data_IF_054270436436
#
_entry.id   IF_054270436436
#
_cell.length_a   1.000
_cell.length_b   1.000
_cell.length_c   1.000
_cell.angle_alpha   90.00
_cell.angle_beta   90.00
_cell.angle_gamma   90.00
#
_symmetry.space_group_name_H-M   'P 1'
#
loop_
_entity.id
_entity.type
_entity.pdbx_description
1 polymer ?
#
# COMPACT_ATOMS: atom_id res chain seq x y z
N UNK A 1 -10.09 -42.50 13.75
CA UNK A 1 -8.97 -42.34 12.99
C UNK A 1 -9.20 -40.85 12.31
N UNK A 2 -8.57 -40.01 12.72
CA UNK A 2 -8.94 -38.53 12.39
C UNK A 2 -8.08 -38.48 10.84
N UNK A 3 -8.88 -38.31 9.76
CA UNK A 3 -8.48 -38.10 8.80
C UNK A 3 -7.69 -36.70 8.59
N UNK A 4 -6.94 -36.96 8.36
CA UNK A 4 -5.46 -35.81 7.97
C UNK A 4 -5.79 -35.25 6.80
N UNK A 5 -5.72 -33.76 6.57
CA UNK A 5 -5.91 -33.30 5.59
C UNK A 5 -3.96 -33.37 4.95
N UNK A 6 -4.38 -33.43 3.55
CA UNK A 6 -3.19 -33.06 2.37
C UNK A 6 -2.72 -31.72 2.87
N UNK A 7 -1.67 -31.42 2.98
CA UNK A 7 -1.01 -29.88 2.91
C UNK A 7 -1.07 -29.75 1.66
N UNK A 8 -2.20 -28.80 0.68
CA UNK A 8 -1.84 -28.03 -0.36
C UNK A 8 -1.14 -26.65 -0.21
N UNK A 9 -0.83 -25.92 -1.60
CA UNK A 9 0.12 -24.93 -1.31
C UNK A 9 -0.67 -23.61 -1.03
N UNK A 10 -1.93 -23.83 -1.00
CA UNK A 10 -2.71 -22.62 -0.25
C UNK A 10 -2.86 -22.60 1.37
N UNK A 11 -2.77 -23.68 1.65
CA UNK A 11 -2.84 -24.05 3.42
C UNK A 11 -1.71 -24.17 3.64
N UNK A 12 -0.28 -24.43 2.90
CA UNK A 12 1.48 -24.38 3.54
C UNK A 12 1.19 -22.82 3.88
N UNK A 13 0.71 -21.98 2.90
CA UNK A 13 1.04 -20.49 2.79
C UNK A 13 0.19 -20.12 4.16
N UNK A 14 -0.93 -20.26 3.98
CA UNK A 14 -1.87 -19.65 5.65
C UNK A 14 -0.78 -20.60 6.42
N UNK A 15 -0.58 -21.21 6.70
CA UNK A 15 0.22 -22.28 7.90
C UNK A 15 1.72 -21.11 8.03
N UNK A 16 2.16 -21.01 6.84
CA UNK A 16 3.26 -20.01 7.39
C UNK A 16 3.18 -18.71 7.52
N UNK A 17 2.13 -18.09 7.24
CA UNK A 17 1.64 -16.83 7.78
C UNK A 17 0.78 -16.31 9.01
N UNK A 18 0.32 -17.07 9.62
CA UNK A 18 0.14 -17.14 11.08
C UNK A 18 1.29 -17.88 11.93
N UNK A 19 2.70 -18.44 11.27
CA UNK A 19 3.44 -18.88 11.89
C UNK A 19 4.29 -17.53 12.11
N UNK A 20 4.19 -16.54 11.02
CA UNK A 20 5.13 -15.42 11.26
C UNK A 20 4.76 -14.65 12.04
N UNK A 21 3.20 -13.93 11.46
CA UNK A 21 2.34 -12.95 12.06
C UNK A 21 1.21 -13.09 13.47
N UNK A 22 1.16 -14.76 13.61
CA UNK A 22 0.71 -14.93 14.60
C UNK A 22 -1.18 -14.60 14.95
N UNK A 23 -1.82 -14.90 16.01
CA UNK A 23 -2.49 -14.63 15.57
C UNK A 23 -4.02 -14.20 16.81
N UNK A 24 -4.52 -13.73 16.49
CA UNK A 24 -5.38 -13.43 17.94
C UNK A 24 -6.51 -14.29 18.63
N UNK A 25 -6.35 -14.74 19.85
CA UNK A 25 -7.12 -15.70 20.53
C UNK A 25 -8.36 -14.98 20.76
N UNK A 26 -9.24 -15.56 21.46
CA UNK A 26 -10.93 -14.99 21.85
C UNK A 26 -10.67 -13.61 22.81
N UNK A 27 -9.62 -13.45 23.58
CA UNK A 27 -9.39 -12.76 24.79
C UNK A 27 -8.29 -11.32 24.11
N UNK A 28 -8.48 -11.70 22.94
CA UNK A 28 -8.17 -11.08 21.82
C UNK A 28 -6.21 -10.65 22.20
N UNK A 29 -5.95 -11.39 22.90
CA UNK A 29 -4.53 -11.53 23.23
C UNK A 29 -3.54 -11.82 21.79
N UNK A 30 -2.42 -11.83 21.53
CA UNK A 30 -1.94 -12.43 20.42
C UNK A 30 -0.92 -13.41 20.58
N UNK A 31 -1.57 -14.75 20.28
CA UNK A 31 -0.45 -16.13 20.22
C UNK A 31 0.32 -16.28 18.90
N UNK A 32 1.42 -17.18 19.30
CA UNK A 32 1.95 -17.39 17.96
C UNK A 32 2.48 -18.68 18.38
N UNK A 33 1.62 -19.39 17.11
CA UNK A 33 1.77 -21.01 17.19
C UNK A 33 2.82 -21.29 17.30
N UNK A 34 3.32 -22.42 17.64
CA UNK A 34 4.79 -23.68 17.13
C UNK A 34 4.21 -24.72 16.39
N UNK A 35 5.36 -25.11 15.36
CA UNK A 35 4.41 -25.75 14.45
C UNK A 35 3.60 -27.19 15.22
N UNK A 36 3.92 -27.51 16.23
CA UNK A 36 2.89 -28.62 16.78
C UNK A 36 1.55 -28.35 16.97
N UNK A 37 1.38 -26.72 17.12
CA UNK A 37 -0.08 -26.53 17.48
C UNK A 37 -0.80 -26.30 16.37
N UNK A 38 -0.08 -25.66 15.35
CA UNK A 38 -0.43 -25.68 13.70
C UNK A 38 -0.91 -26.85 13.09
N UNK A 39 -0.31 -27.75 13.13
CA UNK A 39 -0.50 -28.54 12.54
C UNK A 39 -1.72 -29.47 13.18
N UNK A 40 -1.86 -29.59 14.63
CA UNK A 40 -3.14 -29.77 15.21
C UNK A 40 -4.85 -29.08 14.96
N UNK A 41 -4.33 -27.22 14.80
CA UNK A 41 -5.47 -26.54 14.39
C UNK A 41 -5.97 -27.13 13.05
N UNK A 42 -4.53 -26.84 11.96
CA UNK A 42 -4.79 -27.58 10.26
C UNK A 42 -5.04 -28.76 10.44
N UNK A 43 -5.14 -29.46 11.29
CA UNK A 43 -5.13 -31.17 11.21
C UNK A 43 -4.78 -32.03 10.16
N UNK A 44 -3.08 -31.24 9.84
CA UNK A 44 -2.34 -31.85 8.96
C UNK A 44 -1.55 -32.64 9.80
N UNK A 45 -0.44 -33.68 9.36
CA UNK A 45 0.17 -34.31 9.46
C UNK A 45 1.61 -33.65 9.80
N UNK A 46 1.98 -33.50 11.93
CA UNK A 46 3.19 -32.92 12.38
C UNK A 46 4.53 -32.87 11.27
N UNK A 47 4.82 -34.09 10.97
CA UNK A 47 6.21 -34.85 10.50
C UNK A 47 5.92 -34.38 8.85
N UNK A 48 5.44 -33.96 8.52
CA UNK A 48 5.04 -33.35 7.13
C UNK A 48 5.01 -31.76 7.02
N UNK A 49 4.39 -31.64 7.90
CA UNK A 49 4.27 -29.77 7.87
C UNK A 49 5.76 -29.50 8.77
N UNK A 50 6.24 -29.85 9.24
CA UNK A 50 7.93 -29.97 10.18
C UNK A 50 9.07 -29.79 8.63
N UNK A 51 8.62 -30.90 8.56
CA UNK A 51 9.69 -31.27 6.98
C UNK A 51 9.33 -29.57 6.18
N UNK A 52 8.30 -29.12 6.05
CA UNK A 52 8.11 -28.04 5.08
C UNK A 52 8.90 -26.58 5.67
N UNK A 53 8.13 -26.67 6.88
CA UNK A 53 8.45 -25.47 8.28
C UNK A 53 9.94 -25.15 7.98
N UNK A 54 10.82 -26.49 8.18
CA UNK A 54 12.48 -26.11 8.14
C UNK A 54 13.06 -25.31 7.08
N UNK A 55 11.81 -25.03 5.99
CA UNK A 55 12.34 -24.44 4.89
C UNK A 55 12.14 -23.34 4.89
N UNK A 56 11.10 -22.33 5.39
CA UNK A 56 10.69 -21.22 5.09
C UNK A 56 11.58 -20.01 6.17
N UNK A 57 12.43 -20.84 6.81
CA UNK A 57 12.86 -19.79 7.62
C UNK A 57 11.87 -18.69 8.98
N UNK A 58 10.72 -19.55 9.41
CA UNK A 58 9.64 -18.67 9.68
C UNK A 58 10.19 -18.17 10.88
N UNK A 59 11.14 -18.67 11.63
CA UNK A 59 11.38 -18.23 13.09
C UNK A 59 12.04 -16.79 12.76
N UNK A 60 13.00 -16.31 11.84
CA UNK A 60 13.75 -15.06 11.43
C UNK A 60 12.63 -14.60 11.36
N UNK A 61 12.26 -14.82 9.92
CA UNK A 61 10.92 -13.92 9.71
C UNK A 61 10.25 -13.60 10.79
N UNK A 62 9.51 -14.09 11.78
CA UNK A 62 9.09 -13.81 12.80
C UNK A 62 9.49 -12.49 13.66
N UNK A 63 11.04 -12.99 13.87
CA UNK A 63 11.70 -11.67 14.72
C UNK A 63 12.16 -10.74 14.12
N UNK A 64 11.66 -10.31 12.53
CA UNK A 64 12.32 -9.61 11.69
C UNK A 64 10.51 -8.65 11.80
N UNK A 65 9.68 -9.47 11.85
CA UNK A 65 8.15 -9.10 11.83
C UNK A 65 8.21 -8.54 13.11
N UNK A 66 8.57 -9.35 14.64
CA UNK A 66 8.47 -8.36 15.90
C UNK A 66 9.18 -6.91 16.04
N UNK A 67 10.20 -7.38 15.40
CA UNK A 67 10.94 -5.77 15.58
C UNK A 67 10.78 -4.57 14.43
N UNK A 68 9.72 -5.09 13.14
CA UNK A 68 9.46 -4.27 12.90
C UNK A 68 8.42 -3.97 13.12
N UNK A 69 6.98 -4.63 13.55
CA UNK A 69 5.90 -3.84 14.40
C UNK A 69 6.47 -2.73 15.77
N UNK A 70 7.47 -3.40 16.59
CA UNK A 70 7.86 -2.66 17.61
C UNK A 70 8.60 -1.52 17.05
N UNK A 71 9.43 -1.45 15.88
CA UNK A 71 10.04 -0.58 15.41
C UNK A 71 8.74 0.68 15.26
N UNK A 72 7.73 0.21 14.46
CA UNK A 72 7.02 1.03 13.92
C UNK A 72 6.19 1.94 15.00
N UNK A 73 5.74 0.94 16.03
CA UNK A 73 5.20 1.90 17.45
C UNK A 73 5.55 2.74 17.81
N UNK A 74 7.72 2.63 18.28
CA UNK A 74 8.08 3.54 18.80
C UNK A 74 8.42 4.79 17.40
N UNK A 75 8.59 4.46 16.74
CA UNK A 75 8.70 5.98 15.65
C UNK A 75 6.95 6.58 15.45
N UNK A 76 6.35 5.66 15.83
CA UNK A 76 4.93 6.52 15.65
C UNK A 76 3.93 6.82 16.94
N UNK A 77 5.10 6.81 17.68
CA UNK A 77 4.52 7.30 19.51
C UNK A 77 4.08 8.26 19.35
N UNK A 78 4.50 9.15 18.35
CA UNK A 78 4.06 10.53 18.12
C UNK A 78 2.20 10.96 17.63
N UNK A 79 1.84 10.27 16.76
CA UNK A 79 0.58 9.67 16.39
C UNK A 79 -0.39 8.75 17.02
N UNK A 80 0.31 8.58 18.43
CA UNK A 80 -1.33 7.39 19.12
C UNK A 80 -1.39 6.34 18.40
N UNK A 81 -0.71 5.62 17.45
CA UNK A 81 -0.79 4.32 16.95
C UNK A 81 -1.10 2.81 18.10
N UNK A 82 -1.52 2.53 17.51
CA UNK A 82 -2.14 1.21 18.78
C UNK A 82 -1.14 0.30 18.10
N UNK A 83 -0.65 -0.81 18.75
CA UNK A 83 -0.05 -1.92 18.75
C UNK A 83 -0.34 -2.97 17.15
N UNK A 84 -2.26 -2.99 17.50
CA UNK A 84 -2.49 -3.33 16.17
C UNK A 84 -2.82 -2.80 14.79
N UNK A 85 -2.99 -1.74 15.50
CA UNK A 85 -2.59 -0.89 14.02
C UNK A 85 -1.40 -0.97 13.34
N UNK A 86 -0.48 -0.88 14.20
CA UNK A 86 0.94 -0.98 13.59
C UNK A 86 1.58 -1.97 12.82
N UNK A 87 0.68 -3.37 13.71
CA UNK A 87 1.26 -4.39 13.36
C UNK A 87 0.35 -4.54 11.53
N UNK A 88 -0.91 -4.45 11.18
CA UNK A 88 -1.72 -4.48 10.07
C UNK A 88 -0.87 -3.32 8.99
N UNK A 89 -0.10 -2.42 9.88
CA UNK A 89 0.33 -1.83 8.53
C UNK A 89 1.39 -2.24 8.20
N UNK A 90 2.81 -2.88 9.08
CA UNK A 90 3.69 -4.14 8.65
C UNK A 90 3.28 -5.33 7.85
N UNK A 91 2.07 -5.53 8.07
CA UNK A 91 1.62 -7.06 7.42
C UNK A 91 1.32 -6.29 6.02
N UNK A 92 0.58 -5.41 5.84
CA UNK A 92 0.16 -5.22 4.47
C UNK A 92 1.73 -4.45 3.90
N UNK A 93 2.77 -3.89 4.47
CA UNK A 93 3.32 -3.70 3.72
C UNK A 93 4.62 -4.67 3.19
N UNK A 94 4.62 -6.31 4.34
CA UNK A 94 4.96 -7.58 3.73
C UNK A 94 4.32 -7.42 2.52
N UNK A 95 2.77 -8.02 2.32
CA UNK A 95 2.19 -8.31 1.30
C UNK A 95 2.00 -7.11 0.09
N UNK A 96 2.24 -5.93 0.11
CA UNK A 96 2.77 -5.03 -0.93
C UNK A 96 4.12 -5.27 -1.67
N UNK A 97 4.77 -5.82 -0.62
CA UNK A 97 6.52 -5.80 -1.24
C UNK A 97 6.30 -7.43 -1.61
N UNK A 98 5.74 -8.14 -1.27
CA UNK A 98 5.37 -9.64 -1.58
C UNK A 98 4.84 -9.74 -3.34
N UNK A 99 3.82 -8.61 -3.53
CA UNK A 99 3.00 -9.02 -4.91
C UNK A 99 4.08 -7.76 -5.85
N UNK A 100 4.36 -6.67 -5.42
CA UNK A 100 5.35 -6.02 -5.95
C UNK A 100 6.97 -7.38 -6.45
N UNK A 101 7.35 -7.90 -6.05
CA UNK A 101 8.28 -9.00 -6.20
C UNK A 101 7.47 -10.03 -7.26
N UNK A 102 6.32 -10.37 -7.05
CA UNK A 102 5.48 -11.25 -7.85
C UNK A 102 5.67 -10.83 -9.67
N UNK A 103 5.10 -9.44 -9.28
CA UNK A 103 5.47 -8.49 -10.40
C UNK A 103 6.27 -8.27 -11.35
N UNK A 104 7.68 -7.73 -10.49
CA UNK A 104 8.61 -7.64 -11.20
C UNK A 104 9.18 -9.48 -11.78
N UNK A 105 9.29 -10.43 -11.34
CA UNK A 105 9.21 -11.67 -11.47
C UNK A 105 8.52 -11.82 -13.17
N UNK A 106 7.19 -11.81 -13.00
CA UNK A 106 6.04 -11.61 -14.06
C UNK A 106 6.87 -10.97 -15.47
N UNK A 107 7.16 -9.34 -15.04
CA UNK A 107 7.40 -8.78 -16.27
C UNK A 107 8.73 -8.89 -16.66
N UNK A 108 9.76 -9.45 -16.21
CA UNK A 108 11.28 -10.24 -16.14
C UNK A 108 11.12 -11.29 -17.54
N UNK A 109 10.10 -12.22 -16.63
CA UNK A 109 9.72 -13.11 -17.31
C UNK A 109 9.49 -12.93 -19.08
N UNK A 110 8.25 -12.31 -19.07
CA UNK A 110 7.56 -11.50 -20.25
C UNK A 110 8.84 -10.46 -21.24
N UNK A 111 9.73 -9.87 -20.41
CA UNK A 111 10.95 -9.31 -21.44
C UNK A 111 11.68 -10.40 -22.08
N UNK A 112 12.13 -11.33 -21.71
CA UNK A 112 12.80 -12.76 -21.73
C UNK A 112 11.86 -13.38 -22.76
N UNK A 113 10.52 -13.67 -22.74
CA UNK A 113 9.33 -13.98 -24.01
C UNK A 113 9.55 -12.93 -24.95
N UNK A 114 9.83 -11.72 -24.99
CA UNK A 114 9.78 -10.92 -25.67
C UNK A 114 10.95 -10.98 -26.46
N UNK A 115 12.35 -10.87 -26.04
CA UNK A 115 13.92 -11.10 -26.12
C UNK A 115 13.97 -12.26 -27.36
N UNK A 116 13.74 -13.38 -26.82
CA UNK A 116 13.50 -14.74 -26.98
C UNK A 116 12.80 -14.97 -28.71
N UNK A 117 11.82 -14.29 -28.80
CA UNK A 117 10.78 -13.97 -30.11
C UNK A 117 9.77 -15.32 -29.73
N UNK A 118 9.44 -15.78 -28.55
CA UNK A 118 8.63 -16.68 -28.21
C UNK A 118 7.62 -16.41 -28.35
N UNK A 119 7.37 -14.94 -27.97
CA UNK A 119 5.58 -14.26 -27.59
C UNK A 119 5.11 -13.51 -28.71
N UNK A 120 3.52 -14.06 -28.87
CA UNK A 120 3.13 -13.53 -30.10
C UNK A 120 2.43 -12.36 -30.40
N UNK A 121 2.77 -11.11 -30.93
CA UNK A 121 3.12 -10.12 -30.57
C UNK A 121 1.89 -9.55 -31.50
N UNK A 122 0.64 -9.28 -31.18
CA UNK A 122 -0.35 -8.56 -32.30
C UNK A 122 -0.28 -6.84 -32.04
N UNK A 123 0.38 -5.97 -31.32
CA UNK A 123 1.10 -5.11 -30.94
C UNK A 123 1.99 -4.01 -31.00
N UNK A 124 3.04 -5.23 -31.88
CA UNK A 124 4.51 -4.29 -31.94
C UNK A 124 5.55 -5.02 -30.26
N UNK A 125 6.53 -4.88 -30.44
CA UNK A 125 7.57 -5.10 -29.40
C UNK A 125 7.31 -3.94 -28.50
N UNK A 126 7.88 -2.96 -29.61
CA UNK A 126 8.13 -1.41 -28.33
C UNK A 126 7.24 -1.42 -27.38
N UNK A 127 5.60 -1.12 -28.18
CA UNK A 127 4.38 -1.11 -27.05
C UNK A 127 4.42 -1.80 -25.50
N UNK A 128 4.78 -3.03 -25.92
CA UNK A 128 5.20 -4.28 -24.46
C UNK A 128 6.35 -3.73 -23.91
N UNK A 129 7.26 -3.39 -24.76
CA UNK A 129 8.29 -2.87 -23.63
C UNK A 129 7.89 -1.70 -22.72
N UNK A 130 7.29 -1.23 -23.19
CA UNK A 130 7.23 0.25 -22.69
C UNK A 130 6.15 -0.20 -21.31
N UNK A 131 5.07 -0.96 -21.57
CA UNK A 131 4.10 -1.49 -20.71
C UNK A 131 4.96 -2.14 -19.41
N UNK A 132 5.95 -3.36 -20.02
CA UNK A 132 6.95 -3.70 -18.92
C UNK A 132 7.49 -3.02 -18.18
N UNK A 133 7.79 -1.55 -18.86
CA UNK A 133 8.54 -0.46 -18.78
C UNK A 133 7.91 0.22 -17.07
N UNK A 134 6.60 0.60 -17.44
CA UNK A 134 5.58 1.28 -16.35
C UNK A 134 5.33 0.38 -15.18
N UNK A 135 5.38 -1.30 -15.46
CA UNK A 135 4.97 -2.18 -14.25
C UNK A 135 6.28 -2.07 -13.64
N UNK A 136 7.37 -2.42 -14.02
CA UNK A 136 8.46 -2.12 -13.12
C UNK A 136 8.60 -1.31 -12.34
N UNK A 137 8.68 0.40 -13.10
CA UNK A 137 8.42 1.64 -12.02
C UNK A 137 7.38 1.24 -11.09
N UNK A 138 5.87 1.00 -11.40
CA UNK A 138 5.19 0.45 -10.52
C UNK A 138 5.30 -0.41 -9.18
N UNK A 139 6.40 -1.45 -9.71
CA UNK A 139 6.63 -2.33 -8.44
C UNK A 139 7.14 -1.60 -7.56
N UNK A 140 8.56 -0.94 -8.46
CA UNK A 140 9.27 -0.50 -7.36
C UNK A 140 9.22 0.75 -6.44
N UNK A 141 8.18 1.67 -7.33
CA UNK A 141 7.07 2.67 -6.22
C UNK A 141 6.83 1.78 -5.09
N UNK A 142 5.98 1.06 -5.18
CA UNK A 142 5.09 -0.10 -4.75
C UNK A 142 6.54 -0.50 -3.05
N UNK A 143 7.65 -1.07 -3.94
CA UNK A 143 8.71 -1.72 -2.70
C UNK A 143 8.82 -0.38 -1.76
N UNK A 144 9.53 0.78 -2.43
CA UNK A 144 9.86 1.76 -1.56
C UNK A 144 8.97 1.91 -0.49
N UNK A 145 7.75 2.52 -1.03
CA UNK A 145 6.75 3.23 0.27
C UNK A 145 6.37 2.03 1.02
N UNK A 146 6.12 0.50 1.20
CA UNK A 146 6.19 -0.28 2.03
C UNK A 146 7.41 -0.70 2.46
N UNK A 147 8.57 -0.19 2.18
CA UNK A 147 9.50 -0.16 3.20
C UNK A 147 10.11 1.03 3.72
N UNK A 148 9.13 2.19 3.65
CA UNK A 148 9.00 3.44 4.97
C UNK A 148 9.85 4.34 3.66
N UNK A 149 10.52 4.17 2.71
CA UNK A 149 11.15 5.06 1.92
C UNK A 149 10.07 6.16 0.96
N UNK A 150 10.48 7.48 1.54
CA UNK A 150 9.14 8.76 1.11
C UNK A 150 9.24 8.55 -0.91
N UNK A 151 7.75 8.61 -1.13
CA UNK A 151 7.78 8.60 -2.34
C UNK A 151 7.52 9.81 -2.54
N UNK A 152 7.90 10.05 -3.89
CA UNK A 152 8.30 11.33 -4.38
C UNK A 152 7.05 12.04 -4.14
N UNK A 153 5.66 11.43 -3.95
CA UNK A 153 4.32 12.24 -3.91
C UNK A 153 4.25 13.47 -2.71
N UNK A 154 5.05 12.57 -1.17
CA UNK A 154 5.26 13.35 -0.16
C UNK A 154 6.20 14.75 -0.05
N UNK A 155 6.92 14.28 -1.30
CA UNK A 155 8.32 15.73 -1.37
C UNK A 155 7.18 16.68 -1.78
N UNK A 156 6.05 16.51 -2.27
CA UNK A 156 5.03 17.86 -3.59
C UNK A 156 4.02 18.38 -1.96
N UNK A 157 3.53 17.47 -0.90
CA UNK A 157 3.00 17.97 -0.46
C UNK A 157 3.81 18.60 0.57
N UNK A 158 5.06 18.64 0.87
CA UNK A 158 5.79 19.53 1.62
C UNK A 158 5.80 20.62 1.14
N UNK A 159 5.77 20.84 -0.42
CA UNK A 159 5.91 22.04 -0.83
C UNK A 159 4.93 22.84 -1.69
N UNK A 160 3.59 22.24 -1.95
CA UNK A 160 2.71 22.99 -1.71
C UNK A 160 2.16 23.99 -0.76
N UNK A 161 3.19 24.99 -1.04
CA UNK A 161 2.94 25.97 0.07
C UNK A 161 1.58 26.46 0.20
N UNK A 162 1.14 26.34 1.68
CA UNK A 162 -0.09 26.65 2.00
C UNK A 162 -0.04 28.36 2.47
N UNK A 163 0.71 29.19 2.31
CA UNK A 163 1.20 29.78 2.46
C UNK A 163 1.01 31.18 0.87
N UNK A 164 1.29 30.74 -0.30
CA UNK A 164 1.27 30.54 -1.63
C UNK A 164 -0.27 30.78 -1.92
N UNK A 165 -0.68 29.89 -1.85
CA UNK A 165 -2.51 29.59 -2.17
C UNK A 165 -2.98 31.18 -1.55
N UNK A 166 -3.19 30.93 -0.44
CA UNK A 166 -3.21 32.20 0.68
C UNK A 166 -2.91 33.34 -0.10
N UNK A 167 -1.61 33.58 -0.04
CA UNK A 167 -1.50 35.19 -0.48
C UNK A 167 -1.88 35.29 -2.02
N UNK A 168 -1.53 33.94 -2.99
CA UNK A 168 -2.52 34.30 -4.54
C UNK A 168 -3.83 34.26 -4.41
N UNK A 169 -4.58 34.37 -3.43
CA UNK A 169 -5.93 34.21 -3.30
C UNK A 169 -6.18 35.49 -3.10
N UNK A 170 -5.83 36.05 -2.22
CA UNK A 170 -5.28 37.50 -1.43
C UNK A 170 -4.97 38.68 -2.21
N UNK A 171 -3.97 38.18 -3.05
CA UNK A 171 -3.60 39.15 -4.17
C UNK A 171 -4.33 39.21 -5.46
N UNK A 172 -5.20 38.08 -5.84
CA UNK A 172 -6.89 38.02 -6.69
C UNK A 172 -7.78 38.88 -6.03
N UNK A 173 -8.09 38.64 -4.82
CA UNK A 173 -8.60 39.53 -4.20
C UNK A 173 -8.49 40.93 -4.13
N UNK A 174 -7.43 41.71 -3.94
CA UNK A 174 -7.52 42.84 -3.86
C UNK A 174 -7.07 43.42 -5.21
N UNK A 175 -6.85 42.86 -6.16
CA UNK A 175 -6.73 43.26 -7.59
C UNK A 175 -7.92 44.33 -8.24
N UNK A 176 -6.91 45.19 -8.98
CA UNK A 176 -8.08 46.09 -9.42
C UNK A 176 -9.32 45.79 -10.39
N UNK A 177 -8.87 44.70 -10.72
CA UNK A 177 -9.90 43.86 -12.02
C UNK A 177 -10.71 42.92 -11.17
N UNK A 178 -10.62 42.67 -10.00
CA UNK A 178 -12.30 42.35 -9.03
C UNK A 178 -12.87 43.64 -8.18
N UNK A 179 -12.07 44.37 -8.41
CA UNK A 179 -12.75 45.73 -7.79
C UNK A 179 -13.51 45.90 -9.13
N UNK A 180 -13.18 46.16 -10.04
CA UNK A 180 -13.96 46.59 -11.22
C UNK A 180 -15.48 45.81 -11.80
N UNK A 181 -15.04 44.33 -11.24
CA UNK A 181 -15.85 43.22 -11.81
C UNK A 181 -17.16 43.45 -10.67
N UNK A 182 -16.75 43.84 -9.67
CA UNK A 182 -17.82 43.79 -7.97
C UNK A 182 -18.62 45.38 -8.25
N UNK A 183 -17.84 46.49 -8.48
CA UNK A 183 -18.34 47.43 -8.78
C UNK A 183 -19.63 47.50 -10.17
N UNK A 184 -18.84 46.66 -10.87
CA UNK A 184 -20.00 46.54 -12.27
C UNK A 184 -21.37 45.60 -11.60
N UNK A 185 -21.23 45.09 -11.17
CA UNK A 185 -22.37 44.13 -10.46
C UNK A 185 -22.92 45.08 -9.66
N UNK A 186 -22.60 45.79 -8.58
CA UNK A 186 -22.74 46.95 -7.69
C UNK A 186 -23.78 47.72 -8.62
N UNK A 187 -23.74 48.42 -9.67
CA UNK A 187 -24.28 49.35 -10.41
C UNK A 187 -25.19 48.27 -11.41
N UNK A 188 -25.14 47.57 -11.98
CA UNK A 188 -26.20 46.54 -12.36
C UNK A 188 -27.27 45.92 -11.82
N UNK A 189 -26.73 46.01 -10.43
CA UNK A 189 -27.71 45.86 -9.35
C UNK A 189 -28.82 46.68 -8.89
N UNK A 190 -28.09 47.93 -8.43
CA UNK A 190 -28.56 49.58 -8.48
C UNK A 190 -29.36 50.18 -9.24
N UNK A 191 -29.12 49.95 -10.93
CA UNK A 191 -29.59 50.34 -12.00
C UNK A 191 -31.11 49.36 -12.01
N UNK A 192 -31.07 47.83 -12.18
CA UNK A 192 -32.53 46.99 -12.01
C UNK A 192 -33.58 47.35 -10.55
N UNK A 193 -32.61 47.59 -9.17
CA UNK A 193 -33.57 48.42 -8.03
C UNK A 193 -34.37 49.45 -8.52
N UNK A 194 -33.62 50.61 -9.30
CA UNK A 194 -34.05 51.87 -9.59
C UNK A 194 -35.33 51.78 -10.82
N UNK A 195 -35.30 50.78 -11.58
CA UNK A 195 -36.35 50.14 -12.16
C UNK A 195 -37.44 49.72 -12.46
N UNK A 196 -37.15 48.45 -11.27
CA UNK A 196 -38.11 48.24 -10.16
C UNK A 196 -38.92 48.84 -9.31
N UNK A 197 -38.26 50.02 -9.06
CA UNK A 197 -39.03 51.13 -8.16
C UNK A 197 -40.25 52.02 -8.79
N UNK A 198 -39.54 52.29 -9.92
CA UNK A 198 -40.21 52.86 -10.99
C UNK A 198 -41.86 52.11 -11.91
N UNK A 199 -41.82 51.19 -11.90
CA UNK A 199 -42.81 50.05 -12.08
C UNK A 199 -43.97 50.05 -11.38
#
# INVERSE_FOLDING_TARGET
MTTQRTLSEELREKIKDDLIFGYYDDKGKKQYPTVKEAAKWYKVSYDSLRQSAAKWNWKKEREDHINKVHRKVTEKKKEEISESEAEKIVVDDANFNKAANLLRRAVVQEIKNIMNGTADFKGGIGYQLMNCGRALESAQKISKTAAGEASDIQKVEGQINTEHRYKHTIEMINSNEFREQELGVLVAISEKQEAEDKS
#
